data_IF_678122570899
#
_entry.id   IF_678122570899
#
_cell.length_a   1.000
_cell.length_b   1.000
_cell.length_c   1.000
_cell.angle_alpha   90.00
_cell.angle_beta   90.00
_cell.angle_gamma   90.00
#
_symmetry.space_group_name_H-M   'P 1'
#
loop_
_entity.id
_entity.type
_entity.pdbx_description
1 polymer ?
#
# COMPACT_ATOMS: atom_id res chain seq x y z
N UNK A 1 -0.75 14.11 13.35
CA UNK A 1 -0.60 13.36 11.96
C UNK A 1 -1.85 12.86 11.32
N UNK A 2 -2.33 13.88 10.19
CA UNK A 2 -3.54 13.48 9.64
C UNK A 2 -3.82 12.11 9.15
N UNK A 3 -5.24 11.37 9.59
CA UNK A 3 -5.59 10.31 9.32
C UNK A 3 -6.97 10.39 7.95
N UNK A 4 -6.04 9.33 7.05
CA UNK A 4 -6.94 9.82 5.75
C UNK A 4 -7.48 8.47 5.04
N UNK A 5 -7.79 8.12 4.37
CA UNK A 5 -8.77 6.67 3.45
C UNK A 5 -6.91 6.90 2.41
N UNK A 6 -6.55 8.19 1.75
CA UNK A 6 -5.58 7.92 1.17
C UNK A 6 -4.34 7.64 1.78
N UNK A 7 -3.99 7.42 3.32
CA UNK A 7 -3.24 6.72 3.87
C UNK A 7 -3.04 5.36 4.26
N UNK A 8 -4.59 4.89 4.21
CA UNK A 8 -5.31 3.70 4.58
C UNK A 8 -4.85 2.88 3.00
N UNK A 9 -5.31 3.27 2.30
CA UNK A 9 -5.11 2.79 0.59
C UNK A 9 -3.84 2.63 0.33
N UNK A 10 -3.00 4.30 0.57
CA UNK A 10 -1.29 3.55 0.27
C UNK A 10 -0.93 2.18 0.94
N UNK A 11 -1.16 2.00 2.25
CA UNK A 11 -0.75 1.01 2.81
C UNK A 11 -1.30 -0.47 2.29
N UNK A 12 -2.70 -0.33 1.85
CA UNK A 12 -2.97 -1.54 1.29
C UNK A 12 -2.21 -2.04 -0.46
N UNK A 13 -1.65 -0.98 -0.95
CA UNK A 13 -1.50 -0.71 -1.88
C UNK A 13 0.29 -1.21 -2.28
N UNK A 14 0.81 -0.79 -1.01
CA UNK A 14 2.54 -1.67 -0.29
C UNK A 14 2.27 -2.93 -0.29
N UNK A 15 1.15 -3.66 0.04
CA UNK A 15 0.95 -4.78 0.54
C UNK A 15 0.21 -5.65 -0.82
N UNK A 16 0.50 -4.71 -1.84
CA UNK A 16 -0.18 -5.52 -3.12
C UNK A 16 -1.73 -5.74 -3.59
N UNK A 17 -2.18 -5.31 -2.82
CA UNK A 17 -3.99 -4.84 -2.76
C UNK A 17 -4.10 -4.10 -3.50
N UNK A 18 -4.68 -4.20 -4.79
CA UNK A 18 -5.67 -3.93 -5.85
C UNK A 18 -6.74 -2.81 -4.94
N UNK A 19 -6.32 -1.43 -4.72
CA UNK A 19 -7.08 -0.75 -3.54
C UNK A 19 -6.80 0.53 -4.52
N UNK A 20 -8.50 0.62 -5.10
CA UNK A 20 -8.80 1.81 -5.54
C UNK A 20 -9.22 3.21 -4.18
N UNK A 21 -9.17 4.00 -4.30
CA UNK A 21 -9.43 5.24 -3.34
C UNK A 21 -9.19 7.09 -4.02
N UNK A 22 -10.42 6.88 -4.75
CA UNK A 22 -10.87 8.19 -5.40
C UNK A 22 -11.45 9.83 -4.66
N UNK A 23 -11.85 10.39 -4.27
CA UNK A 23 -12.78 11.52 -4.28
C UNK A 23 -13.34 12.06 -5.15
N UNK A 24 -12.80 11.44 -6.30
CA UNK A 24 -14.06 12.35 -7.11
C UNK A 24 -15.07 10.84 -7.89
N UNK A 25 -15.32 9.88 -7.06
CA UNK A 25 -15.91 8.84 -7.30
C UNK A 25 -17.42 9.74 -6.83
N UNK A 26 -18.47 9.49 -7.03
CA UNK A 26 -19.83 9.68 -6.65
C UNK A 26 -20.09 8.14 -5.73
N UNK A 27 -21.34 8.63 -4.45
CA UNK A 27 -21.72 7.25 -4.21
C UNK A 27 -22.21 6.21 -4.62
N UNK A 28 -23.60 6.35 -5.78
CA UNK A 28 -23.68 5.89 -6.37
C UNK A 28 -22.91 4.71 -7.38
N UNK A 29 -21.73 5.48 -7.89
CA UNK A 29 -21.15 4.73 -8.74
C UNK A 29 -20.18 4.02 -7.93
N UNK A 30 -19.78 4.36 -6.57
CA UNK A 30 -19.25 3.57 -5.72
C UNK A 30 -19.49 2.23 -5.59
N UNK A 31 -20.92 1.89 -5.61
CA UNK A 31 -21.56 0.80 -5.01
C UNK A 31 -22.26 -0.30 -6.40
N UNK A 32 -22.29 0.39 -7.60
CA UNK A 32 -22.33 -0.09 -8.71
C UNK A 32 -20.42 -0.62 -9.48
N UNK A 33 -19.62 -0.29 -9.05
CA UNK A 33 -17.98 -0.22 -9.73
C UNK A 33 -18.01 -1.56 -8.51
N UNK A 34 -18.16 -1.29 -7.16
CA UNK A 34 -17.85 -2.49 -5.94
C UNK A 34 -18.62 -3.67 -5.92
N UNK A 35 -20.17 -3.88 -6.47
CA UNK A 35 -20.52 -5.06 -7.28
C UNK A 35 -20.63 -4.99 -9.01
N UNK A 36 -19.90 -4.58 -9.76
CA UNK A 36 -19.25 -5.41 -10.82
C UNK A 36 -18.27 -5.44 -10.76
N UNK A 37 -17.31 -4.79 -9.92
CA UNK A 37 -15.93 -5.53 -10.12
C UNK A 37 -15.90 -6.92 -8.72
N UNK A 38 -16.51 -7.32 -8.04
CA UNK A 38 -16.26 -7.80 -7.15
C UNK A 38 -15.26 -6.73 -5.95
N UNK A 39 -15.54 -6.10 -5.13
CA UNK A 39 -14.98 -5.43 -4.66
C UNK A 39 -15.38 -5.14 -3.34
N UNK A 40 -14.41 -5.11 -2.11
CA UNK A 40 -14.77 -4.59 -0.75
C UNK A 40 -14.76 -3.11 -0.59
N UNK A 41 -16.07 -2.62 -0.36
CA UNK A 41 -15.90 -0.96 0.09
C UNK A 41 -15.73 -1.04 2.04
N UNK A 42 -14.56 -0.33 1.79
CA UNK A 42 -14.36 0.21 2.90
C UNK A 42 -14.49 2.01 3.25
N UNK A 43 -15.34 2.19 4.00
CA UNK A 43 -15.66 3.74 4.18
C UNK A 43 -16.32 3.83 5.56
N UNK A 44 -15.33 5.61 5.94
CA UNK A 44 -15.97 6.11 6.84
C UNK A 44 -17.20 6.75 7.10
N UNK A 45 -17.96 7.10 5.84
CA UNK A 45 -19.24 7.87 5.57
C UNK A 45 -20.07 6.80 6.32
N UNK A 46 -21.23 7.21 6.91
CA UNK A 46 -22.21 6.58 7.81
C UNK A 46 -23.71 6.98 6.77
N UNK A 47 -23.28 7.89 6.02
CA UNK A 47 -24.33 7.90 4.36
C UNK A 47 -24.38 6.99 3.22
N UNK A 48 -22.93 6.42 3.61
CA UNK A 48 -22.36 5.39 2.34
C UNK A 48 -22.87 3.76 2.56
N UNK A 49 -22.25 3.50 4.15
CA UNK A 49 -22.62 2.40 4.77
C UNK A 49 -24.12 2.36 5.21
N UNK A 50 -25.07 2.91 5.36
CA UNK A 50 -26.57 3.23 4.88
C UNK A 50 -27.00 2.48 3.79
N UNK A 51 -26.44 2.66 2.27
CA UNK A 51 -27.10 2.76 1.41
C UNK A 51 -26.15 1.44 1.26
N UNK A 52 -25.10 0.85 1.58
CA UNK A 52 -24.67 -0.60 1.46
C UNK A 52 -25.43 -1.46 1.96
N UNK A 53 -25.82 -1.20 3.19
CA UNK A 53 -26.57 -2.18 3.94
C UNK A 53 -28.57 -2.35 3.25
N UNK A 54 -28.47 -1.24 2.53
CA UNK A 54 -29.84 -1.37 1.97
C UNK A 54 -30.19 -1.75 0.66
N UNK A 55 -28.42 -1.62 0.01
CA UNK A 55 -28.58 -2.65 -0.94
C UNK A 55 -28.48 -4.16 -0.98
N UNK A 56 -27.33 -4.38 -0.04
CA UNK A 56 -27.93 -5.90 0.65
C UNK A 56 -28.78 -5.87 1.18
N UNK A 57 -29.64 -5.70 1.73
CA UNK A 57 -31.08 -5.86 2.35
C UNK A 57 -32.17 -6.22 0.96
N UNK A 58 -32.03 -5.52 -0.42
CA UNK A 58 -32.55 -5.76 -1.64
C UNK A 58 -32.09 -7.11 -2.32
N UNK A 59 -30.76 -7.44 -2.28
CA UNK A 59 -29.78 -8.49 -2.32
C UNK A 59 -30.64 -9.43 -1.76
N UNK A 60 -30.47 -9.64 -0.74
CA UNK A 60 -31.02 -10.78 -0.28
C UNK A 60 -32.56 -11.24 -0.23
N UNK A 61 -33.91 -9.96 -0.37
CA UNK A 61 -35.04 -10.55 -0.69
C UNK A 61 -34.94 -11.16 -2.09
N UNK A 62 -34.37 -10.24 -3.03
CA UNK A 62 -34.06 -11.03 -4.67
C UNK A 62 -33.64 -12.46 -4.51
N UNK A 63 -32.50 -12.99 -3.53
CA UNK A 63 -31.85 -14.22 -3.59
C UNK A 63 -33.02 -14.69 -2.99
N UNK A 64 -33.13 -14.36 -2.20
CA UNK A 64 -34.40 -15.70 -1.91
C UNK A 64 -35.91 -16.17 -2.53
N UNK A 65 -36.28 -14.84 -3.57
CA UNK A 65 -37.13 -15.38 -4.70
C UNK A 65 -36.64 -16.23 -5.50
N UNK A 66 -35.34 -16.02 -5.93
CA UNK A 66 -34.61 -17.34 -6.85
C UNK A 66 -33.94 -18.06 -6.76
N UNK A 67 -33.72 -19.00 -5.28
CA UNK A 67 -33.00 -20.23 -4.56
C UNK A 67 -33.90 -21.40 -4.90
N UNK A 68 -34.09 -21.97 -5.86
CA UNK A 68 -33.64 -23.62 -6.46
C UNK A 68 -32.32 -23.67 -7.23
N UNK A 69 -31.21 -24.44 -6.86
CA UNK A 69 -30.52 -24.45 -7.56
C UNK A 69 -29.12 -23.64 -7.75
N UNK A 70 -28.22 -24.23 -6.68
CA UNK A 70 -26.54 -24.80 -7.01
C UNK A 70 -25.51 -23.89 -6.94
N UNK A 71 -25.34 -24.22 -5.45
CA UNK A 71 -23.94 -23.59 -4.99
C UNK A 71 -22.83 -24.55 -4.87
N UNK A 72 -21.67 -23.98 -5.79
CA UNK A 72 -20.44 -24.48 -5.21
C UNK A 72 -19.31 -23.76 -5.93
N UNK A 73 -17.98 -22.87 -4.92
CA UNK A 73 -16.80 -22.84 -5.11
C UNK A 73 -16.21 -21.44 -5.61
N UNK A 74 -15.95 -20.66 -4.61
CA UNK A 74 -13.86 -20.63 -5.25
C UNK A 74 -13.48 -19.97 -4.09
N UNK A 75 -11.97 -20.97 -3.95
CA UNK A 75 -11.38 -20.28 -2.89
C UNK A 75 -9.79 -19.67 -3.55
N UNK A 76 -9.21 -18.30 -2.99
CA UNK A 76 -8.32 -18.07 -3.66
C UNK A 76 -8.42 -16.84 -5.04
N UNK A 77 -8.79 -15.82 -4.13
CA UNK A 77 -9.04 -14.60 -5.00
C UNK A 77 -8.23 -13.29 -4.44
N UNK A 78 -6.81 -12.77 -5.13
CA UNK A 78 -7.09 -11.25 -3.92
C UNK A 78 -7.66 -10.55 -3.90
N UNK A 79 -8.08 -9.97 -2.99
CA UNK A 79 -9.67 -9.34 -2.16
C UNK A 79 -9.39 -7.49 -3.37
N UNK A 80 -9.92 -7.29 -3.70
CA UNK A 80 -10.00 -5.70 -4.07
C UNK A 80 -10.61 -4.69 -3.42
N UNK A 81 -10.10 -3.96 -3.72
CA UNK A 81 -10.70 -2.85 -2.52
C UNK A 81 -11.18 -1.10 -3.61
N UNK A 82 -12.40 -0.90 -2.33
CA UNK A 82 -12.90 0.71 -2.83
C UNK A 82 -13.14 1.54 -1.63
N UNK A 83 -11.78 2.45 -0.94
CA UNK A 83 -11.78 3.14 -0.26
C UNK A 83 -12.61 4.70 -0.43
N UNK A 84 -13.48 5.23 0.45
CA UNK A 84 -14.11 6.54 0.03
C UNK A 84 -14.21 6.72 2.17
N UNK A 85 -13.95 8.55 1.71
CA UNK A 85 -13.72 9.28 3.11
C UNK A 85 -14.66 9.96 3.28
N UNK A 86 -16.19 10.53 2.33
CA UNK A 86 -16.68 12.00 2.51
C UNK A 86 -17.42 12.12 3.65
N UNK A 87 -17.18 13.66 4.07
CA UNK A 87 -17.38 14.51 5.42
C UNK A 87 -18.72 15.51 4.74
N UNK A 88 -19.08 15.27 3.43
CA UNK A 88 -20.40 16.22 3.35
C UNK A 88 -20.94 16.22 1.96
N UNK A 89 -22.45 16.05 1.87
CA UNK A 89 -23.51 16.11 1.64
C UNK A 89 -24.08 15.95 -0.09
N UNK A 90 -25.37 15.32 0.23
CA UNK A 90 -26.40 15.22 -0.84
C UNK A 90 -26.61 14.10 -1.43
N UNK A 91 -27.75 13.58 -1.02
CA UNK A 91 -28.45 12.08 -1.53
C UNK A 91 -29.56 12.41 -2.86
N UNK A 92 -29.02 12.11 -4.04
CA UNK A 92 -29.74 11.78 -5.24
C UNK A 92 -30.16 10.01 -5.24
N UNK A 93 -31.43 9.96 -5.52
CA UNK A 93 -32.04 8.63 -5.53
C UNK A 93 -32.29 8.74 -7.37
N UNK A 94 -31.57 7.58 -7.94
CA UNK A 94 -31.60 7.21 -9.04
C UNK A 94 -31.78 5.65 -9.13
N UNK A 95 -32.60 5.05 -9.54
CA UNK A 95 -32.78 3.87 -9.41
C UNK A 95 -32.61 3.21 -10.69
N UNK A 96 -31.09 3.15 -10.89
CA UNK A 96 -30.37 2.21 -12.02
C UNK A 96 -30.83 1.38 -11.53
N UNK A 97 -31.56 0.14 -12.20
CA UNK A 97 -31.97 -1.18 -12.59
C UNK A 97 -30.26 -1.69 -12.87
N UNK A 98 -29.10 -2.43 -11.93
CA UNK A 98 -28.38 -2.72 -12.10
C UNK A 98 -28.17 -4.35 -11.42
N UNK A 99 -27.38 -5.29 -12.33
CA UNK A 99 -27.91 -7.02 -11.77
C UNK A 99 -26.91 -6.62 -10.34
N UNK A 100 -28.13 -6.45 -9.02
CA UNK A 100 -27.57 -6.88 -7.78
C UNK A 100 -26.90 -8.11 -7.37
N UNK A 101 -25.16 -7.76 -7.37
CA UNK A 101 -24.44 -8.76 -6.30
C UNK A 101 -24.34 -8.17 -4.98
N UNK A 102 -24.46 -9.16 -3.66
CA UNK A 102 -24.18 -8.41 -2.65
C UNK A 102 -22.79 -7.85 -2.69
N UNK A 103 -22.64 -6.67 -1.95
CA UNK A 103 -21.18 -5.99 -2.17
C UNK A 103 -20.85 -6.10 -0.52
N UNK A 104 -19.84 -6.62 -0.23
CA UNK A 104 -19.00 -6.76 1.31
C UNK A 104 -18.67 -5.59 1.67
N UNK A 105 -18.96 -4.90 2.62
CA UNK A 105 -18.01 -3.52 2.91
C UNK A 105 -17.62 -3.83 4.91
N UNK A 106 -17.12 -2.81 4.64
CA UNK A 106 -16.66 -2.68 5.82
C UNK A 106 -16.74 -0.91 6.68
N UNK A 107 -17.38 -1.00 7.59
CA UNK A 107 -17.25 0.70 8.14
C UNK A 107 -16.10 0.82 8.89
N UNK A 108 -15.83 2.12 8.92
CA UNK A 108 -14.69 2.46 10.48
C UNK A 108 -15.26 4.04 11.31
N UNK A 109 -15.41 3.68 12.44
CA UNK A 109 -15.39 4.69 13.05
C UNK A 109 -15.14 6.36 13.15
N UNK A 110 -15.43 7.18 12.78
CA UNK A 110 -14.69 8.77 13.02
C UNK A 110 -13.12 8.83 13.70
N UNK A 111 -12.26 9.37 12.95
CA UNK A 111 -10.70 9.11 13.34
C UNK A 111 -10.18 10.15 14.21
N UNK A 112 -11.03 10.73 15.30
CA UNK A 112 -11.39 11.55 16.42
C UNK A 112 -9.97 11.35 17.03
N UNK A 113 -9.57 9.75 18.03
CA UNK A 113 -8.34 8.90 18.84
C UNK A 113 -8.12 8.23 18.25
N UNK A 114 -8.38 7.63 17.31
CA UNK A 114 -7.73 6.11 16.86
C UNK A 114 -6.24 5.80 16.97
N UNK A 115 -5.53 4.92 16.67
CA UNK A 115 -4.05 4.87 16.44
C UNK A 115 -4.22 4.26 15.03
N UNK A 116 -3.21 4.80 14.20
CA UNK A 116 -3.32 4.37 12.74
C UNK A 116 -3.23 2.98 12.87
N UNK A 117 -2.22 2.61 13.91
CA UNK A 117 -2.00 0.70 13.48
C UNK A 117 -2.81 0.23 14.00
N UNK A 118 -3.97 0.59 14.94
CA UNK A 118 -4.94 -0.53 15.31
C UNK A 118 -5.90 -0.67 14.46
N UNK A 119 -5.96 0.65 13.53
CA UNK A 119 -7.11 0.71 12.40
C UNK A 119 -6.49 0.27 11.46
N UNK A 120 -5.01 -0.33 10.76
CA UNK A 120 -5.06 -1.22 9.83
C UNK A 120 -5.21 -2.54 10.16
N UNK A 121 -4.90 -2.77 11.52
CA UNK A 121 -5.21 -4.17 12.06
C UNK A 121 -6.21 -4.81 12.32
N UNK A 122 -7.30 -3.78 12.41
CA UNK A 122 -8.53 -4.28 12.51
C UNK A 122 -8.99 -3.89 10.84
N UNK A 123 -8.79 -3.53 10.23
CA UNK A 123 -9.08 -3.26 8.80
C UNK A 123 -8.35 -4.92 7.90
N UNK A 124 -7.22 -5.30 8.70
CA UNK A 124 -6.85 -6.37 8.23
C UNK A 124 -7.26 -7.53 8.40
N UNK A 125 -7.52 -7.67 9.68
CA UNK A 125 -8.45 -8.95 10.35
C UNK A 125 -9.86 -8.89 9.47
N UNK A 126 -10.65 -7.77 9.46
CA UNK A 126 -12.35 -7.91 9.13
C UNK A 126 -11.99 -7.91 7.65
N UNK A 127 -10.86 -7.76 6.49
CA UNK A 127 -10.93 -7.82 5.40
C UNK A 127 -10.56 -9.27 4.90
N UNK A 128 -10.36 -9.98 6.01
CA UNK A 128 -9.09 -11.29 5.72
C UNK A 128 -7.93 -11.48 5.33
N UNK A 129 -7.33 -10.34 5.05
CA UNK A 129 -6.27 -10.53 4.31
C UNK A 129 -5.02 -11.29 4.44
N UNK A 130 -4.39 -11.91 3.37
CA UNK A 130 -2.96 -12.69 4.28
C UNK A 130 -1.84 -11.57 3.56
N UNK A 131 -0.93 -11.98 4.23
CA UNK A 131 0.49 -11.45 3.95
C UNK A 131 0.87 -12.15 3.06
N UNK A 132 1.79 -11.73 1.87
CA UNK A 132 2.35 -12.44 0.78
C UNK A 132 3.15 -11.62 0.28
N UNK A 133 4.36 -11.91 0.63
CA UNK A 133 5.97 -10.59 0.19
C UNK A 133 6.04 -10.91 -1.30
N UNK A 134 5.75 -11.93 -2.25
CA UNK A 134 5.35 -11.75 -3.58
C UNK A 134 4.82 -10.37 -4.32
N UNK A 135 4.05 -9.73 -3.44
CA UNK A 135 2.81 -8.82 -4.17
C UNK A 135 3.36 -7.62 -3.47
N UNK A 136 3.87 -7.92 -1.96
CA UNK A 136 4.63 -6.29 -1.46
C UNK A 136 5.18 -5.75 -2.57
N UNK A 137 5.01 -3.96 -2.36
CA UNK A 137 5.62 -3.29 -3.50
C UNK A 137 5.38 -3.21 -5.19
N UNK A 138 4.41 -4.29 -5.25
CA UNK A 138 4.05 -4.70 -6.65
C UNK A 138 3.28 -3.48 -7.48
N UNK A 139 2.46 -2.41 -6.61
CA UNK A 139 1.61 -1.61 -7.12
C UNK A 139 2.04 -0.20 -6.76
N UNK A 140 1.57 0.96 -7.60
CA UNK A 140 2.14 1.86 -7.39
C UNK A 140 1.08 2.37 -6.33
N UNK A 141 1.98 3.33 -5.44
CA UNK A 141 0.92 3.90 -4.19
C UNK A 141 0.35 4.91 -4.80
N UNK A 142 0.57 5.47 -5.77
CA UNK A 142 -0.67 6.71 -6.48
C UNK A 142 -1.97 6.21 -6.91
N UNK A 143 -0.93 5.22 -8.10
CA UNK A 143 -2.52 5.50 -9.17
C UNK A 143 -2.49 3.36 -8.97
N UNK A 144 -2.37 2.80 -7.89
CA UNK A 144 -2.60 1.25 -7.91
C UNK A 144 -2.33 0.14 -9.14
N UNK A 145 -1.94 0.79 -10.17
CA UNK A 145 -1.50 0.16 -11.40
C UNK A 145 -0.40 -0.83 -11.00
N UNK A 146 -0.20 -1.91 -11.29
CA UNK A 146 0.97 -2.89 -11.34
C UNK A 146 2.20 -2.36 -11.97
N UNK A 147 3.08 -2.50 -10.85
CA UNK A 147 4.77 -1.66 -11.34
C UNK A 147 5.22 -3.06 -12.57
N UNK A 148 6.09 -1.92 -13.54
CA UNK A 148 6.97 -3.28 -14.47
C UNK A 148 8.17 -2.72 -13.87
N UNK A 149 9.17 -3.92 -14.58
CA UNK A 149 10.62 -3.56 -14.33
C UNK A 149 10.95 -2.75 -15.21
N UNK A 150 11.93 -1.92 -15.06
CA UNK A 150 12.88 -0.93 -16.09
C UNK A 150 13.84 -1.02 -16.12
N UNK A 151 14.81 -0.80 -17.13
CA UNK A 151 16.51 -0.62 -17.52
C UNK A 151 16.64 0.40 -17.19
N UNK A 152 17.90 -0.02 -15.95
CA UNK A 152 18.28 1.22 -15.40
C UNK A 152 18.92 2.77 -16.47
N UNK A 153 19.51 2.46 -17.57
CA UNK A 153 19.01 3.53 -18.61
C UNK A 153 17.90 4.46 -18.45
N UNK A 154 16.73 3.69 -18.58
CA UNK A 154 15.41 4.44 -18.67
C UNK A 154 14.81 5.19 -17.45
N UNK A 155 15.58 4.62 -16.66
CA UNK A 155 15.42 5.68 -14.80
C UNK A 155 16.24 6.76 -14.77
N UNK A 156 17.16 7.03 -15.94
CA UNK A 156 17.92 7.90 -16.15
C UNK A 156 17.42 9.33 -16.38
N UNK A 157 17.23 10.80 -15.26
CA UNK A 157 16.82 11.34 -15.36
C UNK A 157 15.13 11.30 -14.79
N UNK A 158 14.84 10.58 -14.04
CA UNK A 158 13.36 10.22 -13.64
C UNK A 158 13.86 9.86 -12.29
N UNK A 159 15.15 10.17 -11.70
CA UNK A 159 15.68 9.55 -10.51
C UNK A 159 17.20 10.96 -10.51
N UNK A 160 17.03 11.05 -8.92
CA UNK A 160 18.28 11.95 -8.85
C UNK A 160 19.66 10.79 -8.64
N UNK A 161 20.14 12.17 -9.31
CA UNK A 161 21.59 10.84 -9.75
C UNK A 161 22.85 10.06 -8.61
N UNK A 162 21.87 10.23 -7.26
CA UNK A 162 22.22 9.58 -6.36
C UNK A 162 22.11 8.51 -5.95
N UNK A 163 20.74 8.63 -6.64
CA UNK A 163 19.75 7.23 -6.51
C UNK A 163 20.43 6.53 -7.96
N UNK A 164 20.01 7.17 -8.34
CA UNK A 164 20.92 6.50 -9.87
C UNK A 164 22.54 5.50 -9.63
N UNK A 165 23.33 6.21 -9.19
CA UNK A 165 24.43 5.75 -8.91
C UNK A 165 24.54 4.51 -8.24
N UNK A 166 24.02 4.45 -6.73
CA UNK A 166 23.55 3.36 -6.26
C UNK A 166 22.87 2.30 -6.75
N UNK A 167 21.67 2.59 -6.81
CA UNK A 167 20.86 1.07 -7.22
C UNK A 167 20.74 0.65 -8.63
N UNK A 168 20.63 -0.17 -8.77
CA UNK A 168 20.70 -1.38 -10.13
C UNK A 168 19.28 -1.69 -10.59
N UNK A 169 17.97 -1.62 -10.12
CA UNK A 169 17.20 -2.13 -9.87
C UNK A 169 16.07 -1.40 -9.90
N UNK A 170 14.98 -1.18 -10.89
CA UNK A 170 14.21 0.30 -10.47
C UNK A 170 12.44 -0.80 -11.57
N UNK A 171 11.59 -0.19 -10.90
CA UNK A 171 10.14 -0.52 -11.21
C UNK A 171 9.68 1.08 -11.72
N UNK A 172 8.67 1.04 -12.56
CA UNK A 172 8.16 2.08 -12.80
C UNK A 172 6.27 1.69 -13.05
N UNK A 173 5.37 2.96 -12.49
CA UNK A 173 4.52 2.92 -12.87
C UNK A 173 3.88 3.13 -14.07
N UNK A 174 3.44 2.22 -15.19
CA UNK A 174 2.97 2.51 -16.32
C UNK A 174 1.71 4.24 -16.98
N UNK A 175 1.02 4.00 -15.56
CA UNK A 175 0.24 5.24 -15.50
C UNK A 175 1.04 6.97 -15.44
N UNK A 176 1.37 6.95 -13.64
CA UNK A 176 2.09 8.09 -13.82
C UNK A 176 3.80 8.18 -14.50
N UNK A 177 3.96 7.30 -14.17
CA UNK A 177 5.57 7.19 -14.87
C UNK A 177 6.32 6.96 -13.63
N UNK A 178 6.03 7.46 -12.52
CA UNK A 178 6.80 7.38 -11.08
C UNK A 178 7.64 6.51 -11.34
N UNK A 179 9.51 6.63 -11.21
CA UNK A 179 10.14 5.60 -10.40
C UNK A 179 9.71 5.42 -9.25
N UNK A 180 10.06 3.96 -8.95
CA UNK A 180 10.48 3.59 -7.57
C UNK A 180 11.59 2.35 -7.52
N UNK A 181 12.23 2.35 -6.16
CA UNK A 181 13.52 1.30 -6.16
C UNK A 181 13.36 1.01 -4.91
N UNK A 182 14.67 -0.12 -4.32
CA UNK A 182 14.55 -0.50 -3.10
C UNK A 182 14.00 -1.60 -2.82
N UNK A 183 13.95 -2.54 -3.76
CA UNK A 183 12.86 -3.81 -3.36
C UNK A 183 12.92 -4.54 -4.66
N UNK A 184 13.73 -6.35 -4.50
CA UNK A 184 13.48 -6.86 -5.61
C UNK A 184 13.35 -8.24 -5.17
N UNK A 185 13.12 -9.06 -5.96
CA UNK A 185 12.64 -10.60 -5.73
C UNK A 185 12.71 -11.09 -4.19
N UNK A 186 11.66 -10.52 -3.63
CA UNK A 186 11.48 -10.66 -1.86
C UNK A 186 12.29 -9.69 -1.16
N UNK A 187 13.25 -9.29 -1.68
CA UNK A 187 14.55 -8.76 -0.61
C UNK A 187 14.13 -6.97 -0.89
N UNK A 188 14.65 -6.45 0.50
CA UNK A 188 14.87 -5.03 0.70
C UNK A 188 16.19 -4.75 0.84
N UNK A 189 16.33 -3.51 -0.86
CA UNK A 189 17.67 -3.29 -0.76
C UNK A 189 18.21 -2.38 -0.24
N UNK A 190 17.70 -1.31 0.20
CA UNK A 190 17.57 -0.42 1.01
C UNK A 190 16.87 -0.17 2.45
N UNK A 191 17.42 0.51 3.38
CA UNK A 191 16.92 0.61 4.88
C UNK A 191 15.69 0.92 4.83
N UNK A 192 14.90 1.99 4.05
CA UNK A 192 13.69 2.68 4.35
C UNK A 192 13.08 1.52 3.62
N UNK A 193 13.13 0.90 2.74
CA UNK A 193 12.26 0.10 2.33
C UNK A 193 12.18 -1.22 3.10
N UNK A 194 13.58 -2.02 3.96
CA UNK A 194 13.36 -2.70 4.71
C UNK A 194 12.14 -2.50 5.63
N UNK A 195 12.45 -1.14 6.44
CA UNK A 195 11.60 -0.74 7.68
C UNK A 195 10.53 -0.73 7.38
N UNK A 196 9.66 -0.46 6.12
CA UNK A 196 8.14 -0.50 5.38
C UNK A 196 7.78 -1.57 5.54
N UNK A 197 8.72 -2.85 5.29
CA UNK A 197 8.71 -4.19 4.73
C UNK A 197 8.41 -4.62 6.43
N UNK A 198 9.23 -4.35 7.29
CA UNK A 198 9.33 -4.91 8.63
C UNK A 198 7.98 -4.18 9.20
N UNK A 199 7.58 -3.00 9.02
CA UNK A 199 6.07 -2.81 9.59
C UNK A 199 5.01 -3.21 9.11
N UNK A 200 4.99 -3.50 7.56
CA UNK A 200 3.69 -3.83 7.37
C UNK A 200 3.56 -5.60 7.89
N UNK A 201 4.73 -6.41 7.73
CA UNK A 201 4.11 -7.37 8.40
C UNK A 201 4.33 -7.59 9.59
N UNK A 202 4.62 -6.68 10.64
CA UNK A 202 4.44 -6.61 11.94
C UNK A 202 3.24 -6.57 11.98
N UNK A 203 2.20 -5.42 11.29
CA UNK A 203 0.88 -4.95 11.33
C UNK A 203 -0.17 -6.35 11.18
N UNK A 204 0.55 -6.94 10.30
CA UNK A 204 -0.44 -8.30 9.02
C UNK A 204 0.09 -9.37 10.18
N UNK A 205 1.01 -9.40 11.12
CA UNK A 205 1.16 -10.93 12.09
C UNK A 205 0.33 -10.20 13.33
N UNK A 206 0.38 -8.94 13.92
CA UNK A 206 -0.24 -7.97 15.24
C UNK A 206 -2.12 -8.42 14.27
N UNK A 207 -2.54 -8.74 13.38
CA UNK A 207 -4.06 -9.02 12.51
C UNK A 207 -4.00 -10.72 12.57
N UNK A 208 -3.24 -11.31 12.82
CA UNK A 208 -3.17 -12.78 12.75
C UNK A 208 -3.60 -12.67 11.38
N UNK A 209 -3.04 -12.16 10.17
CA UNK A 209 -3.06 -12.86 8.97
C UNK A 209 -2.25 -13.92 8.76
N UNK A 210 -2.78 -14.67 7.54
CA UNK A 210 -2.22 -15.98 7.25
C UNK A 210 -0.44 -15.15 6.17
N UNK A 211 0.63 -15.67 6.71
CA UNK A 211 1.93 -15.35 6.04
C UNK A 211 1.82 -16.56 4.60
N UNK A 212 1.85 -16.10 3.40
CA UNK A 212 0.98 -17.48 2.63
C UNK A 212 2.93 -17.57 1.88
N UNK A 213 3.57 -16.71 1.41
CA UNK A 213 5.44 -17.15 1.11
C UNK A 213 6.13 -15.99 2.31
N UNK A 214 6.69 -16.89 2.61
CA UNK A 214 7.38 -16.71 3.89
C UNK A 214 8.93 -17.17 4.35
N UNK A 215 8.99 -18.78 4.03
CA UNK A 215 10.31 -19.83 4.40
C UNK A 215 11.35 -19.16 4.16
N UNK A 216 12.22 -18.15 4.59
CA UNK A 216 13.57 -18.83 4.80
C UNK A 216 14.57 -17.71 4.15
N UNK A 217 14.40 -16.36 3.80
CA UNK A 217 15.41 -14.64 3.75
C UNK A 217 14.88 -13.87 4.77
N UNK A 218 15.15 -14.50 6.00
CA UNK A 218 15.13 -12.58 6.75
C UNK A 218 15.97 -11.95 6.04
N UNK A 219 15.07 -10.48 5.36
CA UNK A 219 15.90 -9.52 4.86
C UNK A 219 17.33 -9.42 5.98
N UNK A 220 18.37 -9.28 5.33
CA UNK A 220 19.92 -9.50 5.92
C UNK A 220 20.51 -7.88 5.58
N UNK A 221 20.85 -7.37 6.63
CA UNK A 221 21.63 -5.87 6.76
C UNK A 221 22.71 -5.98 5.39
N UNK A 222 23.19 -7.22 5.34
CA UNK A 222 24.35 -7.25 4.52
C UNK A 222 23.91 -7.05 2.88
N UNK A 223 23.37 -6.67 2.44
CA UNK A 223 22.66 -6.09 1.05
C UNK A 223 21.74 -4.82 1.15
N UNK A 224 22.16 -3.98 2.17
CA UNK A 224 21.58 -2.46 2.38
C UNK A 224 22.79 -1.57 1.93
N UNK A 225 22.02 -1.01 0.34
CA UNK A 225 22.97 -0.18 -0.68
C UNK A 225 22.68 1.41 0.50
N UNK A 226 22.08 1.37 1.40
CA UNK A 226 21.69 2.88 1.77
C UNK A 226 21.53 2.89 3.35
N UNK A 227 21.96 2.91 4.36
CA UNK A 227 22.06 3.23 5.82
C UNK A 227 21.85 4.57 6.24
N UNK A 228 20.33 4.36 7.52
CA UNK A 228 20.28 5.79 8.10
C UNK A 228 21.12 6.98 7.96
N UNK A 229 20.61 7.72 8.37
CA UNK A 229 21.99 9.72 8.32
C UNK A 229 22.27 9.31 9.77
N UNK A 230 21.48 8.79 10.65
CA UNK A 230 22.10 8.26 12.30
C UNK A 230 23.13 7.30 12.08
N UNK A 231 23.34 6.03 11.43
CA UNK A 231 24.71 5.04 11.31
C UNK A 231 25.18 5.92 10.32
N UNK A 232 25.43 6.45 9.57
CA UNK A 232 26.71 7.60 8.40
C UNK A 232 27.07 7.58 9.31
N UNK A 233 26.62 9.16 10.14
CA UNK A 233 27.45 9.62 11.25
C UNK A 233 28.27 8.95 12.25
N UNK A 234 27.57 7.52 12.71
CA UNK A 234 28.20 6.70 13.35
C UNK A 234 29.52 6.57 13.03
N UNK A 235 29.23 5.77 12.08
CA UNK A 235 30.51 4.91 11.25
C UNK A 235 31.58 6.07 11.22
N UNK A 236 31.05 7.45 10.33
CA UNK A 236 31.88 8.58 10.40
C UNK A 236 33.08 9.16 11.42
N UNK A 237 32.01 8.79 12.81
CA UNK A 237 32.63 9.13 14.01
C UNK A 237 33.80 8.07 14.34
N UNK A 238 33.99 7.16 14.19
CA UNK A 238 35.05 6.35 14.61
C UNK A 238 36.46 6.56 13.31
N UNK A 239 36.30 7.80 12.11
CA UNK A 239 36.84 7.59 11.34
C UNK A 239 38.19 9.39 11.64
N UNK A 240 39.17 9.00 11.60
CA UNK A 240 40.13 10.23 12.02
C UNK A 240 39.88 11.04 11.39
N UNK A 241 40.14 12.44 11.54
CA UNK A 241 40.33 13.75 10.51
C UNK A 241 41.03 13.71 9.00
N UNK A 242 41.61 12.99 9.37
CA UNK A 242 42.65 13.20 8.14
C UNK A 242 42.29 11.75 7.24
N UNK A 243 41.49 10.92 7.72
CA UNK A 243 41.59 9.74 7.06
C UNK A 243 39.93 10.36 6.19
N UNK A 244 39.03 10.76 7.09
CA UNK A 244 37.86 11.66 6.62
C UNK A 244 38.08 12.35 5.10
N UNK A 245 39.17 12.94 5.14
CA UNK A 245 39.16 13.99 4.11
C UNK A 245 39.76 13.22 2.63
N UNK A 246 40.79 11.87 3.13
CA UNK A 246 41.18 11.31 2.07
C UNK A 246 39.80 10.22 0.98
N UNK A 247 38.71 9.98 2.67
CA UNK A 247 37.57 9.40 1.96
C UNK A 247 36.93 10.51 0.78
N UNK A 248 36.39 11.71 1.12
CA UNK A 248 36.07 12.70 0.65
C UNK A 248 36.60 12.48 -0.99
N UNK A 249 38.35 12.47 -1.00
CA UNK A 249 39.00 12.45 -2.17
C UNK A 249 38.27 11.28 -3.15
N UNK A 250 38.42 10.20 -2.69
CA UNK A 250 37.95 8.88 -3.06
C UNK A 250 36.29 8.96 -3.22
N UNK A 251 35.80 9.13 -2.58
CA UNK A 251 34.35 9.36 -2.43
C UNK A 251 33.70 10.66 -2.88
N UNK A 252 34.04 11.47 -3.82
CA UNK A 252 33.29 12.84 -3.66
C UNK A 252 32.02 13.10 -3.19
N UNK A 253 31.46 11.83 -3.08
CA UNK A 253 29.52 11.87 -2.67
C UNK A 253 29.30 12.04 -2.26
N UNK A 254 30.55 11.76 -0.33
CA UNK A 254 30.92 12.15 0.60
C UNK A 254 31.37 13.05 1.34
N UNK A 255 31.23 14.41 0.77
CA UNK A 255 31.32 15.68 1.19
C UNK A 255 30.42 16.46 1.55
N UNK A 256 28.89 15.96 1.50
CA UNK A 256 27.70 16.71 1.92
C UNK A 256 27.09 15.92 3.25
N UNK A 257 28.22 14.79 3.64
CA UNK A 257 27.52 14.08 4.66
C UNK A 257 28.93 14.57 5.72
N UNK A 258 29.71 15.00 5.52
CA UNK A 258 30.76 15.34 6.24
C UNK A 258 31.00 17.04 6.76
N UNK A 259 30.18 17.64 5.89
CA UNK A 259 29.89 19.10 6.13
C UNK A 259 28.65 19.63 6.99
N UNK A 260 27.87 18.15 7.28
CA UNK A 260 26.83 18.04 8.27
C UNK A 260 27.30 18.02 9.65
N UNK A 261 28.78 17.48 10.21
CA UNK A 261 29.36 16.63 11.31
C UNK A 261 30.14 18.14 11.95
N UNK A 262 30.63 19.36 11.24
CA UNK A 262 31.17 20.38 11.66
C UNK A 262 30.14 21.24 11.90
N UNK A 263 28.77 21.57 11.81
CA UNK A 263 27.65 22.02 12.81
C UNK A 263 27.94 21.12 14.09
#
# INVERSE_FOLDING_TARGET
MDFSMKKIATYFRLLGYDTMCDRDIPHDQIIEIASMQDRCVITASPSLARRLEAHDRCFRKQQQEMQEEGQLARAGHHKRFVMYASDGDSVYSDTSNTPIKAVEYIEIQQWRKADFQNTIVDLITRARLAYDTLYVFSRCVDCNDVLVEVEKGLAKGSVLESVFSIYQDFTMCPKCRKVFWGFKAEEAINYKTLRTLEMLHTLCVRAGAPVLCGGGKKNTMKRIYSLPRSVKLNILSFIEKDHLTALMDVFPALTGLVDDERK
#
